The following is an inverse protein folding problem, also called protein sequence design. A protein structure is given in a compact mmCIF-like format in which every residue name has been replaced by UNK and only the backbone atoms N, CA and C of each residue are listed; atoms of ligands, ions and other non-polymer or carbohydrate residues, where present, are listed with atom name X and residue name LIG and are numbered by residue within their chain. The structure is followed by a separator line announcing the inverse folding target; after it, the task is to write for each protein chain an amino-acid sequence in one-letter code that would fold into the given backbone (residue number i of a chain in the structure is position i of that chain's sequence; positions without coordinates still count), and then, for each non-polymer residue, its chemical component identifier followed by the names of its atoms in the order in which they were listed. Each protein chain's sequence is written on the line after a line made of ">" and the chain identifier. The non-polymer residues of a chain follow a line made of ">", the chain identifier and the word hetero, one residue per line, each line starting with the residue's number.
data_IF_146273752508
#
_entry.id   IF_146273752508
#
_cell.length_a   1.000
_cell.length_b   1.000
_cell.length_c   1.000
_cell.angle_alpha   90.00
_cell.angle_beta   90.00
_cell.angle_gamma   90.00
#
_symmetry.space_group_name_H-M   'P 1'
#
loop_
_entity.id
_entity.type
_entity.pdbx_description
1 polymer ?
#
# COMPACT_ATOMS: atom_id res chain seq x y z
N UNK A 1 -12.82 30.80 -16.82
CA UNK A 1 -11.86 31.53 -16.12
C UNK A 1 -11.01 29.53 -15.82
N UNK A 2 -10.80 29.27 -16.67
CA UNK A 2 -9.99 28.10 -16.69
C UNK A 2 -8.95 28.28 -15.64
N UNK A 3 -9.27 27.64 -14.49
CA UNK A 3 -8.44 27.75 -13.12
C UNK A 3 -7.50 26.61 -13.03
N UNK A 4 -6.00 26.81 -12.99
CA UNK A 4 -4.97 26.47 -13.60
C UNK A 4 -4.62 25.02 -13.72
N UNK A 5 -4.46 25.16 -14.85
CA UNK A 5 -3.93 23.94 -15.96
C UNK A 5 -3.47 22.96 -15.02
N UNK A 6 -3.96 21.49 -15.17
CA UNK A 6 -3.37 20.04 -14.79
C UNK A 6 -1.74 20.47 -14.65
N UNK A 7 -1.44 20.56 -15.54
CA UNK A 7 -0.05 20.98 -15.85
C UNK A 7 0.69 21.52 -14.63
N UNK A 8 0.06 22.89 -14.01
CA UNK A 8 0.73 23.48 -12.89
C UNK A 8 0.54 22.78 -11.39
N UNK A 9 -0.21 21.48 -11.57
CA UNK A 9 -0.45 20.43 -10.41
C UNK A 9 0.55 19.78 -10.61
N UNK A 10 1.00 19.31 -11.35
CA UNK A 10 2.10 18.21 -12.14
C UNK A 10 3.57 19.06 -11.52
N UNK A 11 3.68 20.30 -12.04
CA UNK A 11 4.58 21.06 -11.29
C UNK A 11 4.94 21.21 -9.77
N UNK A 12 3.68 21.21 -9.36
CA UNK A 12 4.14 21.75 -7.58
C UNK A 12 4.10 20.58 -6.91
N UNK A 13 3.39 18.83 -7.61
CA UNK A 13 3.72 17.95 -6.98
C UNK A 13 5.16 17.43 -7.22
N UNK A 14 6.32 17.63 -7.86
CA UNK A 14 7.47 17.69 -8.26
C UNK A 14 8.05 18.32 -7.04
N UNK A 15 8.15 19.17 -7.15
CA UNK A 15 8.73 20.33 -5.82
C UNK A 15 8.43 19.98 -4.46
N UNK A 16 7.52 19.72 -4.53
CA UNK A 16 6.72 19.20 -3.01
C UNK A 16 7.52 17.29 -2.95
N UNK A 17 7.61 16.89 -4.01
CA UNK A 17 8.67 15.71 -3.68
C UNK A 17 10.38 15.51 -3.53
N UNK A 18 10.61 17.06 -4.34
CA UNK A 18 12.08 17.25 -3.93
C UNK A 18 12.43 17.78 -2.84
N UNK A 19 11.28 19.00 -2.22
CA UNK A 19 11.72 19.82 -0.80
C UNK A 19 11.72 18.30 0.06
N UNK A 20 10.75 17.44 0.19
CA UNK A 20 10.58 16.28 1.35
C UNK A 20 11.06 15.38 1.01
N UNK A 21 11.61 14.49 -0.23
CA UNK A 21 12.56 13.94 -0.81
C UNK A 21 11.48 12.51 -0.67
N UNK A 22 11.78 11.40 -1.67
CA UNK A 22 11.23 10.13 -1.99
C UNK A 22 11.51 9.53 -0.86
N UNK A 23 12.08 9.38 0.25
CA UNK A 23 12.12 8.79 1.14
C UNK A 23 11.06 8.63 2.29
N UNK A 24 10.51 9.91 2.46
CA UNK A 24 9.71 10.83 3.37
C UNK A 24 8.10 9.66 3.16
N UNK A 25 7.35 10.26 2.28
CA UNK A 25 6.65 10.23 1.57
C UNK A 25 5.85 8.66 1.81
N UNK A 26 6.78 7.57 1.42
CA UNK A 26 6.47 6.57 1.20
C UNK A 26 5.65 6.11 2.42
N UNK A 27 6.41 6.02 4.17
CA UNK A 27 6.12 6.02 5.17
C UNK A 27 4.41 6.05 5.70
N UNK A 28 4.50 7.35 5.72
CA UNK A 28 3.59 8.50 5.76
C UNK A 28 2.12 8.47 5.22
N UNK A 29 2.70 8.01 3.86
CA UNK A 29 1.10 7.32 3.27
C UNK A 29 0.72 6.32 3.35
N UNK A 30 1.72 5.28 3.31
CA UNK A 30 1.56 4.17 4.06
C UNK A 30 0.57 3.76 5.11
N UNK A 31 0.91 4.71 6.35
CA UNK A 31 0.16 4.96 7.59
C UNK A 31 -1.19 5.70 7.34
N UNK A 32 -0.94 6.69 6.61
CA UNK A 32 -2.22 7.55 6.29
C UNK A 32 -3.23 6.40 5.26
N UNK A 33 -2.64 5.70 4.21
CA UNK A 33 -3.60 4.46 3.26
C UNK A 33 -4.10 3.57 3.99
N UNK A 34 -3.62 3.33 5.15
CA UNK A 34 -3.76 1.85 6.38
C UNK A 34 -5.14 3.11 7.51
N UNK A 35 -5.19 3.76 7.07
CA UNK A 35 -6.08 4.67 8.56
C UNK A 35 -7.28 4.35 7.18
N UNK A 36 -7.29 4.84 6.57
CA UNK A 36 -8.21 5.76 5.15
C UNK A 36 -8.56 3.83 4.91
N UNK A 37 -8.47 2.87 4.51
CA UNK A 37 -8.87 2.31 4.33
C UNK A 37 -9.55 1.21 5.26
N UNK A 38 -8.94 1.30 6.44
CA UNK A 38 -9.68 0.49 7.83
C UNK A 38 -11.17 1.60 7.68
N UNK A 39 -10.91 3.05 7.86
CA UNK A 39 -12.41 3.64 7.85
C UNK A 39 -13.02 3.66 6.66
N UNK A 40 -13.00 3.07 5.36
CA UNK A 40 -13.81 2.84 4.41
C UNK A 40 -14.26 1.10 4.29
N UNK A 41 -13.22 0.61 5.04
CA UNK A 41 -13.73 -0.80 5.20
C UNK A 41 -14.62 -0.98 6.40
N UNK A 42 -14.74 -0.32 7.18
CA UNK A 42 -15.93 -0.20 8.68
C UNK A 42 -16.26 0.58 7.86
N UNK A 43 -17.38 1.40 7.03
CA UNK A 43 -18.58 2.08 6.52
C UNK A 43 -19.24 1.39 5.46
N UNK A 44 -18.28 0.35 4.79
CA UNK A 44 -18.65 -0.74 4.30
C UNK A 44 -19.01 -1.75 4.87
N UNK A 45 -18.56 -2.19 5.87
CA UNK A 45 -19.10 -3.43 6.73
C UNK A 45 -20.39 -3.48 7.55
N UNK A 46 -20.69 -2.04 7.88
CA UNK A 46 -22.11 -1.73 8.45
C UNK A 46 -23.42 -1.57 7.55
N UNK A 47 -22.60 -1.19 6.13
CA UNK A 47 -23.38 -1.83 4.82
C UNK A 47 -23.94 -2.67 4.55
N UNK A 48 -23.04 -3.64 4.65
CA UNK A 48 -22.28 -4.97 4.55
C UNK A 48 -22.34 -6.01 5.40
N UNK A 49 -23.22 -6.44 6.23
CA UNK A 49 -23.28 -7.58 7.26
C UNK A 49 -22.07 -8.85 6.77
N UNK A 50 -21.95 -9.68 7.81
CA UNK A 50 -20.41 -10.23 7.87
C UNK A 50 -19.77 -11.48 6.75
N UNK A 51 -19.39 -11.02 6.08
CA UNK A 51 -18.47 -12.27 5.23
C UNK A 51 -16.76 -11.80 5.12
N UNK A 52 -16.21 -11.46 5.34
CA UNK A 52 -14.47 -11.54 5.20
C UNK A 52 -13.79 -10.91 6.19
N UNK A 53 -13.10 -12.44 7.24
CA UNK A 53 -11.62 -11.83 7.96
C UNK A 53 -10.72 -10.96 7.15
N UNK A 54 -10.39 -10.09 7.87
CA UNK A 54 -9.26 -9.45 7.12
C UNK A 54 -7.89 -10.03 7.37
N UNK A 55 -7.60 -10.38 5.90
CA UNK A 55 -6.29 -11.19 5.66
C UNK A 55 -5.07 -9.65 6.12
N UNK A 56 -4.43 -10.44 6.92
CA UNK A 56 -3.32 -9.59 7.37
C UNK A 56 -2.05 -9.15 5.81
N UNK A 57 -2.15 -7.68 5.71
CA UNK A 57 -1.15 -7.44 4.71
C UNK A 57 0.25 -7.29 5.64
N UNK A 58 0.68 -8.65 5.34
CA UNK A 58 2.22 -8.49 5.82
C UNK A 58 2.91 -7.47 4.97
N UNK A 59 3.51 -6.64 5.12
CA UNK A 59 4.47 -6.18 4.15
C UNK A 59 5.63 -6.25 4.73
N UNK A 60 6.15 -7.96 4.57
CA UNK A 60 7.26 -8.23 4.73
C UNK A 60 7.44 -8.83 2.94
N UNK A 61 7.16 -8.93 2.11
CA UNK A 61 8.11 -9.44 0.96
C UNK A 61 8.99 -8.64 0.28
N UNK A 62 9.84 -8.14 0.59
CA UNK A 62 11.45 -8.03 0.36
C UNK A 62 12.31 -8.39 0.77
N UNK A 63 12.44 -9.82 0.57
CA UNK A 63 14.04 -10.11 0.68
C UNK A 63 13.73 -11.94 0.45
N UNK A 64 13.62 -12.47 -0.68
CA UNK A 64 14.15 -13.86 -1.22
C UNK A 64 13.41 -15.07 -1.68
N UNK A 65 13.37 -15.55 -2.65
CA UNK A 65 12.77 -16.80 -2.93
C UNK A 65 12.67 -17.90 -2.48
N UNK A 66 12.17 -18.72 -2.09
CA UNK A 66 11.49 -19.98 -1.55
C UNK A 66 12.47 -21.02 -2.57
N UNK A 67 13.92 -21.22 -2.29
CA UNK A 67 14.25 -22.44 -2.96
C UNK A 67 13.71 -23.99 -2.05
N UNK A 68 12.57 -24.12 -2.31
CA UNK A 68 12.00 -25.58 -1.88
C UNK A 68 11.98 -26.44 -2.71
N UNK A 69 13.02 -26.87 -3.65
CA UNK A 69 12.73 -27.79 -4.50
C UNK A 69 13.71 -28.76 -4.46
N UNK A 70 13.16 -30.52 -4.05
CA UNK A 70 13.73 -31.58 -3.63
C UNK A 70 14.06 -31.85 -2.34
N UNK A 71 13.02 -31.74 -1.50
CA UNK A 71 12.61 -33.10 -0.74
C UNK A 71 12.26 -34.26 -1.58
N UNK A 72 12.95 -34.11 -2.16
CA UNK A 72 12.59 -35.51 -3.15
C UNK A 72 13.23 -37.11 -2.72
N UNK A 73 12.87 -38.05 -2.09
CA UNK A 73 13.53 -39.49 -2.06
C UNK A 73 14.25 -39.65 -0.68
N UNK A 74 14.13 -39.43 0.82
CA UNK A 74 14.53 -39.93 2.12
C UNK A 74 14.24 -41.48 1.73
N UNK A 75 15.86 -41.87 1.30
CA UNK A 75 15.78 -43.52 1.69
C UNK A 75 14.84 -44.33 3.36
N UNK A 76 14.58 -44.63 2.79
CA UNK A 76 14.29 -46.25 3.15
C UNK A 76 13.74 -47.72 2.61
#
# INVERSE_FOLDING_TARGET
>A
MGSFSIWHWIIVLVIILLLFGKNKIPGLMGDMAKGITAFKKGLKDEEASPSQPAKPIDQNTASSPVSDKDRSADKN
#
